data_IF_795013203704
#
_entry.id   IF_795013203704
#
_cell.length_a   1.000
_cell.length_b   1.000
_cell.length_c   1.000
_cell.angle_alpha   90.00
_cell.angle_beta   90.00
_cell.angle_gamma   90.00
#
_symmetry.space_group_name_H-M   'P 1'
#
loop_
_entity.id
_entity.type
_entity.pdbx_description
1 polymer ?
#
# COMPACT_ATOMS: atom_id res chain seq x y z
N UNK A 1 -10.04 22.03 10.93
CA UNK A 1 -9.21 20.85 10.60
C UNK A 1 -9.92 19.72 11.64
N UNK A 2 -10.83 18.76 10.60
CA UNK A 2 -11.44 17.79 11.41
C UNK A 2 -10.64 16.54 11.03
N UNK A 3 -10.36 15.57 12.40
CA UNK A 3 -9.98 14.83 11.52
C UNK A 3 -10.88 13.41 11.07
N UNK A 4 -10.71 12.50 10.55
CA UNK A 4 -11.20 11.36 9.88
C UNK A 4 -11.35 9.90 11.09
N UNK A 5 -12.10 9.56 10.37
CA UNK A 5 -12.49 8.44 11.66
C UNK A 5 -13.22 7.04 10.85
N UNK A 6 -13.65 6.14 11.57
CA UNK A 6 -13.71 4.84 10.95
C UNK A 6 -14.77 4.98 9.83
N UNK A 7 -15.80 5.74 9.95
CA UNK A 7 -16.86 5.88 8.99
C UNK A 7 -16.25 6.28 7.54
N UNK A 8 -15.34 7.26 7.88
CA UNK A 8 -14.77 7.75 6.52
C UNK A 8 -14.05 6.63 5.76
N UNK A 9 -13.19 6.06 6.40
CA UNK A 9 -11.90 5.25 5.78
C UNK A 9 -13.17 4.15 5.08
N UNK A 10 -14.18 3.49 5.94
CA UNK A 10 -15.32 2.67 5.65
C UNK A 10 -16.08 3.17 4.06
N UNK A 11 -16.16 4.11 4.16
CA UNK A 11 -17.38 5.02 2.94
C UNK A 11 -15.99 4.98 2.00
N UNK A 12 -14.68 5.68 2.05
CA UNK A 12 -13.86 5.43 1.28
C UNK A 12 -13.71 4.35 0.31
N UNK A 13 -13.51 3.24 1.67
CA UNK A 13 -13.60 2.07 0.93
C UNK A 13 -14.40 1.53 0.09
N UNK A 14 -15.68 1.65 0.17
CA UNK A 14 -16.84 1.19 -0.97
C UNK A 14 -16.62 2.23 -1.95
N UNK A 15 -16.01 3.51 -2.33
CA UNK A 15 -15.89 3.86 -3.51
C UNK A 15 -15.07 2.80 -4.77
N UNK A 16 -15.36 3.01 -6.14
CA UNK A 16 -14.72 2.11 -6.90
C UNK A 16 -13.55 2.90 -7.00
N UNK A 17 -13.29 3.86 -7.30
CA UNK A 17 -11.65 4.91 -7.39
C UNK A 17 -10.83 4.48 -5.51
N UNK A 18 -11.50 4.06 -4.99
CA UNK A 18 -10.81 3.50 -3.73
C UNK A 18 -9.61 2.22 -4.30
N UNK A 19 -9.86 1.34 -5.02
CA UNK A 19 -9.55 0.35 -6.00
C UNK A 19 -8.14 0.63 -6.25
N UNK A 20 -8.01 1.57 -7.40
CA UNK A 20 -7.17 2.05 -7.76
C UNK A 20 -5.77 2.97 -7.21
N UNK A 21 -6.64 4.15 -5.79
CA UNK A 21 -6.25 4.13 -4.72
C UNK A 21 -5.77 3.72 -4.03
N UNK A 22 -6.12 2.82 -3.53
CA UNK A 22 -5.52 1.67 -2.20
C UNK A 22 -3.97 1.35 -2.26
N UNK A 23 -3.46 1.39 -3.53
CA UNK A 23 -2.22 0.46 -3.62
C UNK A 23 -1.28 1.86 -3.13
N UNK A 24 -1.74 3.07 -3.37
CA UNK A 24 -0.44 4.24 -3.53
C UNK A 24 -0.76 4.70 -2.02
N UNK A 25 -2.16 4.46 -1.30
CA UNK A 25 -2.27 4.63 0.15
C UNK A 25 -1.31 3.06 0.71
N UNK A 26 -0.94 2.36 0.34
CA UNK A 26 -0.10 1.63 0.95
C UNK A 26 1.20 1.26 0.17
N UNK A 27 2.13 1.49 0.01
CA UNK A 27 2.87 2.78 -0.62
C UNK A 27 3.41 4.05 -0.06
N UNK A 28 3.02 4.59 0.28
CA UNK A 28 3.00 5.64 1.32
C UNK A 28 3.55 5.30 2.88
N UNK A 29 2.64 4.02 2.90
CA UNK A 29 2.37 3.78 4.47
C UNK A 29 4.01 2.91 4.96
N UNK A 30 4.26 1.92 3.96
CA UNK A 30 5.13 1.31 3.59
C UNK A 30 6.39 2.50 3.77
N UNK A 31 6.61 3.35 2.81
CA UNK A 31 7.67 4.63 3.01
C UNK A 31 7.68 4.75 4.38
N UNK A 32 6.68 5.57 5.16
CA UNK A 32 6.87 6.05 5.82
C UNK A 32 6.72 5.24 7.15
N UNK A 33 7.39 3.82 7.27
CA UNK A 33 7.39 2.95 8.42
C UNK A 33 8.87 2.18 8.20
N UNK A 34 9.66 2.61 7.24
CA UNK A 34 10.97 1.62 6.59
C UNK A 34 11.80 2.90 5.90
N UNK A 35 13.03 2.31 6.42
CA UNK A 35 14.32 3.24 6.08
C UNK A 35 13.81 3.94 4.53
N UNK A 36 14.45 4.45 4.07
CA UNK A 36 14.48 6.12 3.16
C UNK A 36 14.93 4.79 1.59
N UNK A 37 15.99 3.70 1.99
CA UNK A 37 16.48 2.76 0.92
C UNK A 37 15.46 1.84 0.61
N UNK A 38 14.45 1.55 1.20
CA UNK A 38 13.23 0.72 0.59
C UNK A 38 12.55 0.86 -0.53
N UNK A 39 12.44 -0.07 -1.66
CA UNK A 39 11.95 0.06 -2.56
C UNK A 39 10.89 -0.37 -2.48
N UNK A 40 9.76 -0.01 -3.42
CA UNK A 40 8.20 -0.23 -3.44
C UNK A 40 7.89 0.17 -4.86
N UNK A 41 7.03 -1.32 -5.27
CA UNK A 41 6.20 -0.91 -6.77
C UNK A 41 4.71 -1.63 -6.49
N UNK A 42 3.97 -0.74 -6.18
CA UNK A 42 2.55 -0.79 -5.81
C UNK A 42 1.85 -0.68 -7.15
N UNK A 43 1.18 -1.15 -8.16
CA UNK A 43 0.38 -1.13 -9.62
C UNK A 43 -0.88 -0.04 -8.73
N UNK A 44 -1.32 0.88 -9.16
CA UNK A 44 -2.01 1.86 -8.83
C UNK A 44 -2.71 2.08 -10.50
N UNK A 45 -4.44 2.79 -9.79
CA UNK A 45 -4.87 3.06 -11.13
C UNK A 45 -5.34 1.94 -11.70
N UNK A 46 -5.73 1.95 -13.23
CA UNK A 46 -5.90 0.97 -14.42
C UNK A 46 -4.97 0.38 -13.89
N UNK A 47 -4.04 0.17 -13.63
CA UNK A 47 -3.01 -1.18 -13.14
C UNK A 47 -2.66 -1.45 -12.22
N UNK A 48 -3.83 -1.26 -11.45
CA UNK A 48 -4.05 -2.03 -10.19
C UNK A 48 -5.01 -3.37 -10.33
N UNK A 49 -5.75 -3.29 -11.61
CA UNK A 49 -6.38 -4.75 -12.11
C UNK A 49 -5.45 -5.64 -13.09
N UNK A 50 -4.51 -5.18 -13.23
CA UNK A 50 -3.57 -6.20 -13.71
C UNK A 50 -3.03 -7.23 -12.76
N UNK A 51 -2.61 -8.60 -13.98
CA UNK A 51 -2.18 -9.59 -13.11
C UNK A 51 -1.04 -9.88 -12.85
N UNK A 52 -1.10 -10.18 -11.46
CA UNK A 52 0.56 -10.39 -10.79
C UNK A 52 0.49 -9.78 -9.38
N UNK A 53 1.32 -9.62 -7.92
CA UNK A 53 1.10 -8.77 -7.11
C UNK A 53 0.96 -7.70 -6.98
N UNK A 54 -0.04 -7.54 -6.60
CA UNK A 54 -0.67 -5.92 -6.00
C UNK A 54 0.41 -5.28 -5.26
N UNK A 55 1.93 -5.38 -4.62
CA UNK A 55 2.94 -4.71 -4.07
C UNK A 55 3.76 -5.66 -3.94
N UNK A 56 5.04 -5.05 -4.33
CA UNK A 56 6.42 -5.90 -4.23
C UNK A 56 7.30 -5.07 -3.31
N UNK A 57 7.83 -5.17 -1.84
CA UNK A 57 8.63 -4.16 -1.25
C UNK A 57 9.68 -5.29 -1.16
N UNK A 58 11.18 -4.69 -1.60
CA UNK A 58 12.63 -4.60 -1.17
C UNK A 58 13.06 -3.59 0.15
N UNK A 59 13.12 -4.47 0.99
CA UNK A 59 13.62 -3.40 2.27
C UNK A 59 14.78 -4.27 2.85
N UNK A 60 15.78 -3.37 3.32
CA UNK A 60 17.02 -3.67 3.28
C UNK A 60 17.34 -4.07 5.54
N UNK A 61 15.90 -3.69 6.04
CA UNK A 61 16.33 -3.79 7.47
C UNK A 61 14.72 -4.62 8.04
N UNK A 62 14.98 -5.05 8.80
CA UNK A 62 13.58 -5.80 9.72
C UNK A 62 12.35 -4.61 10.35
N UNK A 63 11.29 -4.13 9.97
CA UNK A 63 10.68 -2.87 9.91
C UNK A 63 9.23 -3.72 10.61
N UNK A 64 8.22 -2.89 11.16
CA UNK A 64 7.51 -3.50 12.12
C UNK A 64 6.03 -4.35 11.20
N UNK A 65 5.79 -3.59 10.31
CA UNK A 65 5.50 -4.44 9.53
C UNK A 65 5.92 -4.25 8.03
N UNK A 66 6.82 -4.70 7.63
CA UNK A 66 7.73 -5.07 6.19
C UNK A 66 8.96 -6.24 7.03
N UNK A 67 9.03 -7.16 6.19
CA UNK A 67 10.34 -7.82 7.01
C UNK A 67 11.74 -7.24 5.91
N UNK A 68 12.83 -7.84 6.35
CA UNK A 68 14.09 -7.54 5.39
C UNK A 68 13.69 -8.82 4.58
N UNK A 69 14.19 -8.17 3.18
CA UNK A 69 14.37 -8.95 1.81
C UNK A 69 13.29 -8.86 1.41
N UNK A 70 12.58 -9.38 -0.04
CA UNK A 70 11.70 -9.05 -0.77
C UNK A 70 10.20 -9.72 -0.07
N UNK A 71 9.01 -8.65 -0.06
CA UNK A 71 8.03 -9.10 0.53
C UNK A 71 7.10 -8.61 -0.79
N UNK A 72 6.03 -9.91 -1.10
CA UNK A 72 5.29 -10.12 -1.82
C UNK A 72 3.63 -9.72 -1.49
N UNK A 73 2.85 -8.84 -1.55
CA UNK A 73 1.77 -8.10 -1.03
C UNK A 73 0.46 -8.46 -2.24
N UNK A 74 -0.32 -9.14 -1.64
CA UNK A 74 -1.49 -9.81 -1.92
C UNK A 74 -2.93 -9.34 -1.16
N UNK A 75 -4.13 -8.15 -1.97
CA UNK A 75 -5.14 -7.25 -1.19
C UNK A 75 -6.34 -8.06 -2.05
N UNK A 76 -6.90 -8.83 -0.95
CA UNK A 76 -8.13 -9.49 -1.84
C UNK A 76 -9.24 -8.42 -1.03
#
# INVERSE_FOLDING_TARGET
MRLIDRNDIELWASKIDSKGYFPILISRLVKATTPLSTLTDFPSGTAANVEGWDGIVNCRENCGYVPEGISLWEQN
#
